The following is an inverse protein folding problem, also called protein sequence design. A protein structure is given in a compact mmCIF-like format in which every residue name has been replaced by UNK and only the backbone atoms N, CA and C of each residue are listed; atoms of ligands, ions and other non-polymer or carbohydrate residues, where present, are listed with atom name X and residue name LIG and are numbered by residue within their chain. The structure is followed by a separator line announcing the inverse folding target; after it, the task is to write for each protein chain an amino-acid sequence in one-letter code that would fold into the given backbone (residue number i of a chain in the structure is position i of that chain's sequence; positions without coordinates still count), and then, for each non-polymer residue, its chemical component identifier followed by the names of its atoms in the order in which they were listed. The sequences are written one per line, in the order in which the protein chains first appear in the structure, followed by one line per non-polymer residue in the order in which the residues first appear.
data_IF_425447947957
#
_entry.id   IF_425447947957
#
_cell.length_a   1.000
_cell.length_b   1.000
_cell.length_c   1.000
_cell.angle_alpha   90.00
_cell.angle_beta   90.00
_cell.angle_gamma   90.00
#
_symmetry.space_group_name_H-M   'P 1'
#
loop_
_entity.id
_entity.type
_entity.pdbx_description
1 polymer ?
#
# COMPACT_ATOMS: atom_id res chain seq x y z
N UNK A 1 27.97 -1.18 -9.87
CA UNK A 1 26.89 -0.57 -10.73
C UNK A 1 25.87 0.56 -9.54
N UNK A 2 26.79 1.74 -9.89
CA UNK A 2 26.19 3.49 -9.32
C UNK A 2 24.48 3.18 -9.01
N UNK A 3 24.70 3.35 -8.12
CA UNK A 3 23.42 3.93 -6.88
C UNK A 3 23.45 5.41 -7.31
N UNK A 4 22.72 5.74 -8.78
CA UNK A 4 22.16 6.86 -9.32
C UNK A 4 21.34 7.79 -8.00
N UNK A 5 22.26 8.74 -7.18
CA UNK A 5 21.02 9.36 -6.56
C UNK A 5 19.51 9.23 -6.54
N UNK A 6 18.69 8.63 -6.47
CA UNK A 6 17.84 9.47 -6.44
C UNK A 6 17.25 10.43 -5.65
N UNK A 7 16.91 11.81 -6.39
CA UNK A 7 16.58 12.72 -5.74
C UNK A 7 15.02 12.38 -4.80
N UNK A 8 15.44 12.67 -3.03
CA UNK A 8 14.08 12.10 -2.67
C UNK A 8 13.28 13.03 -2.43
N UNK A 9 12.39 12.88 -3.04
CA UNK A 9 11.26 13.77 -2.98
C UNK A 9 10.66 13.62 -1.30
N UNK A 10 10.19 14.63 -0.32
CA UNK A 10 9.53 14.71 0.32
C UNK A 10 8.35 15.46 0.62
N UNK A 11 7.76 15.80 -0.19
CA UNK A 11 7.51 17.13 -0.62
C UNK A 11 5.54 15.63 -0.65
N UNK A 12 5.68 14.57 -0.86
CA UNK A 12 4.51 13.85 -0.54
C UNK A 12 4.93 12.32 0.07
N UNK A 13 3.74 12.03 0.55
CA UNK A 13 3.76 10.40 0.92
C UNK A 13 3.43 9.38 -0.49
N UNK A 14 4.80 9.03 -1.47
CA UNK A 14 3.73 8.19 -2.35
C UNK A 14 3.45 6.51 -2.12
N UNK A 15 2.17 6.55 -2.41
CA UNK A 15 1.40 5.26 -1.77
C UNK A 15 0.61 4.52 -3.09
N UNK A 16 1.43 3.23 -2.98
CA UNK A 16 0.89 2.40 -4.16
C UNK A 16 -0.34 1.64 -3.69
N UNK A 17 -0.96 1.54 -4.55
CA UNK A 17 -3.24 1.37 -4.29
C UNK A 17 -3.67 0.93 -4.97
N UNK A 18 -4.39 -0.09 -4.76
CA UNK A 18 -5.62 -0.71 -5.98
C UNK A 18 -7.08 0.15 -6.13
N UNK A 19 -7.01 0.66 -7.23
CA UNK A 19 -8.47 1.47 -7.54
C UNK A 19 -9.32 1.32 -6.89
N UNK A 20 -9.95 0.16 -6.76
CA UNK A 20 -11.46 -0.88 -6.61
C UNK A 20 -11.02 -2.12 -6.16
N UNK A 21 -10.39 -1.72 -4.36
CA UNK A 21 -10.11 -3.82 -3.55
C UNK A 21 -10.77 -3.34 -2.86
N UNK A 22 -11.96 -2.54 -2.10
CA UNK A 22 -12.92 -2.60 -1.17
C UNK A 22 -12.94 -4.40 -0.29
N UNK A 23 -12.31 -4.08 0.99
CA UNK A 23 -12.36 -3.10 1.75
C UNK A 23 -11.12 -2.29 2.19
N UNK A 24 -9.95 -2.74 1.66
CA UNK A 24 -8.61 -2.36 1.78
C UNK A 24 -8.21 -0.79 0.89
N UNK A 25 -8.28 -1.21 -0.22
CA UNK A 25 -8.48 0.90 -0.76
C UNK A 25 -9.43 1.55 -2.10
N UNK A 26 -9.97 1.89 -2.44
CA UNK A 26 -10.34 2.41 -3.83
C UNK A 26 -9.88 4.10 -4.07
N UNK A 27 -10.45 4.44 -5.64
CA UNK A 27 -10.04 5.90 -5.81
C UNK A 27 -10.74 7.28 -4.79
N UNK A 28 -11.72 6.80 -4.23
CA UNK A 28 -12.72 7.24 -3.18
C UNK A 28 -12.04 7.68 -2.54
N UNK A 29 -10.82 6.91 -1.51
CA UNK A 29 -10.62 7.01 -0.37
C UNK A 29 -11.07 6.58 0.67
N UNK A 30 -12.33 4.95 0.43
CA UNK A 30 -13.05 4.54 1.48
C UNK A 30 -12.53 3.39 2.11
N UNK A 31 -11.63 2.73 1.84
CA UNK A 31 -10.80 1.77 2.12
C UNK A 31 -10.31 1.89 3.84
N UNK A 32 -9.92 1.52 4.43
CA UNK A 32 -9.02 1.13 5.89
C UNK A 32 -7.47 1.12 5.47
N UNK A 33 -6.93 1.10 4.34
CA UNK A 33 -5.61 1.23 3.94
C UNK A 33 -5.19 2.55 3.36
N UNK A 34 -6.53 3.28 2.84
CA UNK A 34 -6.62 4.52 2.62
C UNK A 34 -6.48 5.44 3.81
N UNK A 35 -7.42 5.22 4.78
CA UNK A 35 -7.04 5.79 6.06
C UNK A 35 -6.08 5.96 6.85
N UNK A 36 -5.24 4.62 6.78
CA UNK A 36 -4.05 4.57 7.28
C UNK A 36 -2.80 5.51 6.53
N UNK A 37 -3.01 5.51 5.09
CA UNK A 37 -1.68 6.44 4.57
C UNK A 37 -2.30 7.82 4.61
N UNK A 38 -3.54 8.11 4.74
CA UNK A 38 -3.92 9.48 5.47
C UNK A 38 -3.74 9.56 6.84
N UNK A 39 -3.05 8.91 7.89
CA UNK A 39 -2.67 9.69 9.02
C UNK A 39 -1.02 9.26 8.72
N UNK A 40 -0.49 8.63 8.92
CA UNK A 40 0.71 8.78 8.18
C UNK A 40 1.62 9.51 7.68
N UNK A 41 0.57 10.38 6.43
CA UNK A 41 0.91 11.54 6.27
C UNK A 41 0.60 12.89 6.59
N UNK A 42 -0.07 12.78 7.33
CA UNK A 42 -0.82 13.59 8.70
C UNK A 42 0.41 13.67 9.77
N UNK A 43 0.88 12.62 9.66
CA UNK A 43 2.80 13.01 11.04
C UNK A 43 3.37 13.20 10.24
N UNK A 44 3.44 13.14 8.91
CA UNK A 44 5.04 13.16 8.66
C UNK A 44 4.36 14.61 7.92
N UNK A 45 3.59 15.53 8.25
CA UNK A 45 2.97 16.78 7.59
C UNK A 45 3.14 16.61 6.26
N UNK A 46 2.68 16.08 5.27
CA UNK A 46 3.07 16.02 3.55
C UNK A 46 1.37 15.23 3.83
N UNK A 47 0.97 15.49 1.65
CA UNK A 47 0.14 15.01 0.92
C UNK A 47 0.28 13.45 1.16
N UNK A 48 -0.82 12.64 0.84
CA UNK A 48 -0.57 11.43 -0.28
C UNK A 48 -0.79 11.40 -1.28
N UNK A 49 0.29 11.04 -2.04
CA UNK A 49 -0.22 10.62 -3.38
C UNK A 49 -0.06 9.37 -3.91
N UNK A 50 -1.45 9.52 -4.91
CA UNK A 50 -1.65 7.62 -4.90
C UNK A 50 -1.23 7.23 -6.67
N UNK A 51 -0.35 6.16 -6.65
CA UNK A 51 -0.21 5.34 -7.73
C UNK A 51 -1.03 4.20 -7.63
N UNK A 52 -2.47 4.44 -8.63
CA UNK A 52 -2.83 3.06 -8.77
C UNK A 52 -2.78 2.31 -9.77
N UNK A 53 -2.78 1.03 -9.32
CA UNK A 53 -2.39 0.00 -10.11
C UNK A 53 -3.45 -1.24 -9.34
N UNK A 54 -4.01 -2.26 -10.18
CA UNK A 54 -4.71 -3.27 -9.64
C UNK A 54 -3.44 -4.37 -9.18
N UNK A 55 -4.00 -4.47 -7.76
CA UNK A 55 -3.10 -5.84 -7.00
C UNK A 55 -3.20 -7.19 -7.44
N UNK A 56 -2.82 -7.27 -8.24
CA UNK A 56 -2.53 -8.57 -9.56
C UNK A 56 -1.28 -8.79 -9.91
N UNK A 57 -1.42 -9.51 -10.91
CA UNK A 57 0.18 -10.25 -11.05
C UNK A 57 0.81 -9.07 -11.37
N UNK A 58 1.97 -8.72 -11.35
CA UNK A 58 3.09 -7.67 -11.38
C UNK A 58 2.77 -6.25 -10.53
N UNK A 59 2.04 -6.48 -9.65
CA UNK A 59 1.41 -5.29 -8.75
C UNK A 59 3.16 -4.31 -8.35
N UNK A 60 3.51 -4.97 -7.77
CA UNK A 60 5.11 -4.28 -7.08
C UNK A 60 5.93 -4.11 -8.37
N UNK A 61 6.03 -4.71 -9.21
CA UNK A 61 7.00 -4.73 -10.66
C UNK A 61 6.34 -3.57 -11.25
N UNK A 62 5.65 -3.31 -11.38
CA UNK A 62 4.44 -1.96 -11.82
C UNK A 62 4.24 -0.70 -11.50
N UNK A 63 4.67 -0.86 -10.07
CA UNK A 63 4.27 0.05 -9.13
C UNK A 63 5.85 0.46 -8.45
N UNK A 64 6.10 -0.05 -7.32
CA UNK A 64 7.15 0.25 -6.19
C UNK A 64 8.49 0.12 -6.94
N UNK A 65 8.73 -0.79 -7.33
CA UNK A 65 10.18 -1.50 -8.46
C UNK A 65 9.83 -0.64 -9.57
N UNK A 66 9.10 0.08 -9.94
CA UNK A 66 9.42 1.10 -11.16
C UNK A 66 9.10 2.77 -10.48
N UNK A 67 9.36 2.54 -9.66
CA UNK A 67 9.84 4.26 -8.55
C UNK A 67 8.75 5.24 -9.53
N UNK A 68 7.45 4.45 -8.96
CA UNK A 68 6.14 5.37 -8.83
C UNK A 68 5.71 5.51 -7.82
N UNK A 69 5.90 5.12 -6.54
CA UNK A 69 5.27 5.32 -5.41
C UNK A 69 6.60 4.38 -4.39
N UNK A 70 6.53 4.80 -2.93
CA UNK A 70 7.35 4.48 -2.49
C UNK A 70 7.00 3.50 -1.49
N UNK A 71 5.67 3.30 -0.91
CA UNK A 71 5.17 2.66 -0.15
C UNK A 71 3.54 2.26 -0.40
N UNK A 72 3.62 0.66 0.27
CA UNK A 72 2.31 -0.58 0.07
C UNK A 72 1.93 -0.19 1.56
N UNK A 73 0.88 0.04 1.70
CA UNK A 73 0.30 -0.05 3.07
C UNK A 73 -0.29 -1.81 3.96
N UNK A 74 -0.36 -2.32 2.90
CA UNK A 74 -0.59 -3.45 3.60
C UNK A 74 -0.47 -4.77 2.67
N UNK A 75 0.96 -5.31 3.31
CA UNK A 75 1.17 -6.84 2.78
C UNK A 75 1.44 -7.77 3.87
N UNK A 76 1.49 -9.15 3.03
CA UNK A 76 1.39 -10.41 4.59
C UNK A 76 3.22 -10.29 5.02
N UNK A 77 3.27 -10.64 6.29
CA UNK A 77 5.13 -10.87 6.28
C UNK A 77 5.68 -11.98 5.68
N UNK A 78 6.73 -11.30 5.23
CA UNK A 78 7.83 -12.20 4.67
C UNK A 78 7.30 -12.40 2.73
N UNK A 79 6.87 -11.37 2.82
CA UNK A 79 6.81 -11.69 1.35
C UNK A 79 8.03 -10.82 0.69
N UNK A 80 8.85 -11.67 0.19
CA UNK A 80 10.51 -11.59 -0.72
C UNK A 80 10.39 -10.46 -1.21
N UNK A 81 9.74 -10.07 -2.29
CA UNK A 81 10.04 -8.38 -3.37
C UNK A 81 9.97 -7.45 -2.30
N UNK A 82 9.43 -7.08 -0.56
CA UNK A 82 9.75 -5.55 -0.01
C UNK A 82 10.40 -6.04 1.04
N UNK A 83 10.54 -5.08 1.79
CA UNK A 83 11.23 -5.02 3.10
C UNK A 83 9.84 -4.59 4.48
N UNK A 84 9.68 -5.20 5.13
CA UNK A 84 8.43 -5.00 5.84
C UNK A 84 9.31 -4.08 6.91
N UNK A 85 7.90 -3.45 7.52
CA UNK A 85 7.82 -2.41 8.58
C UNK A 85 7.58 -3.13 9.70
N UNK A 86 7.91 -3.23 11.10
CA UNK A 86 7.17 -3.86 12.33
C UNK A 86 5.65 -3.91 11.93
N UNK A 87 5.08 -4.85 12.23
CA UNK A 87 4.41 -5.14 12.16
C UNK A 87 2.89 -4.31 12.62
N UNK A 88 1.69 -3.82 12.06
CA UNK A 88 0.57 -3.05 12.96
C UNK A 88 -0.76 -3.41 13.10
N UNK A 89 -0.66 -5.26 12.71
CA UNK A 89 -1.88 -5.63 13.22
C UNK A 89 -1.72 -7.01 13.08
N UNK A 90 -2.08 -8.02 13.06
CA UNK A 90 -2.52 -9.82 12.99
C UNK A 90 -3.89 -10.01 13.00
N UNK A 91 -3.87 -10.78 11.94
CA UNK A 91 -5.41 -11.47 11.27
C UNK A 91 -4.89 -12.59 10.62
N UNK A 92 -6.52 -13.25 10.73
CA UNK A 92 -6.08 -15.16 10.27
C UNK A 92 -7.30 -15.33 9.16
N UNK A 93 -6.64 -16.52 8.80
CA UNK A 93 -8.39 -16.54 7.58
C UNK A 93 -9.38 -17.68 8.49
N UNK A 94 -10.21 -16.89 7.63
CA UNK A 94 -11.51 -17.06 7.97
C UNK A 94 -12.90 -17.97 7.00
N UNK A 95 -13.06 -19.10 7.68
CA UNK A 95 -14.45 -19.72 6.44
C UNK A 95 -15.71 -19.00 6.81
N UNK A 96 -16.65 -18.34 5.59
CA UNK A 96 -17.69 -17.92 5.90
C UNK A 96 -18.00 -19.34 5.11
N UNK A 97 -19.77 -19.07 5.69
CA UNK A 97 -20.73 -19.34 5.58
C UNK A 97 -22.08 -18.63 5.46
N UNK A 98 -23.18 -19.02 4.87
CA UNK A 98 -24.44 -18.47 5.23
C UNK A 98 -24.84 -19.14 6.52
N UNK A 99 -25.00 -18.20 7.62
CA UNK A 99 -25.65 -18.94 9.02
C UNK A 99 -26.59 -19.75 9.03
N UNK A 100 -28.08 -19.57 8.10
CA UNK A 100 -29.04 -20.45 7.81
C UNK A 100 -28.10 -21.38 6.89
N UNK A 101 -27.09 -22.12 6.71
CA UNK A 101 -27.71 -23.32 6.07
C UNK A 101 -27.93 -24.95 6.72
#
# INVERSE_FOLDING_TARGET
MGQTSEAVDRSSLRVCADPGNLPFSNRAGEGFENKIAELLAAELGVPVRYTWYPQATGFVRQTLMARKCDLVIGISLGFELLHNTNPYYRSSYALVYRAES
#
